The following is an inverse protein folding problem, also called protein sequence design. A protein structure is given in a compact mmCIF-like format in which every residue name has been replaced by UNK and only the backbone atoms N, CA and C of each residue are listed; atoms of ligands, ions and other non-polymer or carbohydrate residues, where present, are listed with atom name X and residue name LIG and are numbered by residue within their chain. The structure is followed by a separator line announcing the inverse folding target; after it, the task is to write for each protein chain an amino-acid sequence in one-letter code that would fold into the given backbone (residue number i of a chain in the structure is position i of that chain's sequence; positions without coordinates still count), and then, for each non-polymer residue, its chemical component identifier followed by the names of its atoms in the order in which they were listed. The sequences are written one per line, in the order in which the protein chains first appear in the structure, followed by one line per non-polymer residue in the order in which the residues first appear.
data_IF_086805052424
#
_entry.id   IF_086805052424
#
_cell.length_a   1.000
_cell.length_b   1.000
_cell.length_c   1.000
_cell.angle_alpha   90.00
_cell.angle_beta   90.00
_cell.angle_gamma   90.00
#
_symmetry.space_group_name_H-M   'P 1'
#
loop_
_entity.id
_entity.type
_entity.pdbx_description
1 polymer ?
#
# COMPACT_ATOMS: atom_id res chain seq x y z
N UNK A 1 55.91 35.33 -27.62
CA UNK A 1 54.87 34.06 -28.34
C UNK A 1 54.58 33.34 -26.61
N UNK A 2 53.43 33.24 -26.35
CA UNK A 2 52.64 32.59 -25.51
C UNK A 2 53.41 31.55 -24.38
N UNK A 3 53.01 32.14 -22.93
CA UNK A 3 53.18 31.79 -22.17
C UNK A 3 52.73 30.08 -21.86
N UNK A 4 53.30 28.96 -21.14
CA UNK A 4 53.00 27.79 -20.75
C UNK A 4 51.55 27.87 -20.10
N UNK A 5 50.63 26.86 -20.47
CA UNK A 5 49.24 26.84 -19.31
C UNK A 5 49.75 25.65 -18.33
N UNK A 6 49.48 25.82 -17.47
CA UNK A 6 49.58 25.29 -16.40
C UNK A 6 47.93 24.44 -15.69
N UNK A 7 48.26 23.35 -16.18
CA UNK A 7 46.54 23.02 -15.60
C UNK A 7 47.09 22.37 -14.69
N UNK A 8 46.15 22.99 -13.82
CA UNK A 8 45.23 22.32 -12.10
C UNK A 8 44.96 21.46 -12.50
N UNK A 9 45.18 20.45 -12.18
CA UNK A 9 43.75 19.11 -11.19
C UNK A 9 43.12 19.41 -10.37
N UNK A 10 42.07 19.88 -10.16
CA UNK A 10 41.16 19.90 -9.31
C UNK A 10 41.01 18.77 -8.81
N UNK A 11 41.04 18.34 -7.61
CA UNK A 11 40.30 17.27 -6.55
C UNK A 11 39.13 17.35 -6.50
N UNK A 12 38.31 17.12 -6.85
CA UNK A 12 37.04 16.60 -6.71
C UNK A 12 36.86 15.56 -6.10
N UNK A 13 36.49 15.26 -5.12
CA UNK A 13 35.37 14.18 -4.16
C UNK A 13 35.86 13.70 -2.78
N UNK A 14 35.00 14.53 -1.85
CA UNK A 14 34.62 14.30 -0.49
C UNK A 14 33.57 15.07 -0.09
N UNK A 15 32.32 14.41 -0.41
CA UNK A 15 31.51 14.98 0.48
C UNK A 15 29.90 14.24 -0.45
N UNK A 16 29.87 13.11 0.30
CA UNK A 16 28.33 12.29 0.37
C UNK A 16 28.65 11.40 1.48
N UNK A 17 28.55 11.32 2.10
CA UNK A 17 28.37 10.20 3.11
C UNK A 17 26.86 10.84 3.85
N UNK A 18 26.37 11.84 4.10
CA UNK A 18 25.07 11.76 4.55
C UNK A 18 24.05 12.19 3.75
N UNK A 19 23.96 12.29 2.51
CA UNK A 19 22.73 12.34 1.68
C UNK A 19 22.57 10.38 1.81
N UNK A 20 23.50 9.72 1.38
CA UNK A 20 23.26 8.12 1.16
C UNK A 20 22.59 7.70 2.26
N UNK A 21 23.32 7.94 3.66
CA UNK A 21 22.59 7.47 5.18
C UNK A 21 20.95 8.15 5.23
N UNK A 22 21.03 9.31 4.95
CA UNK A 22 19.63 9.57 5.03
C UNK A 22 18.81 9.30 3.58
N UNK A 23 19.18 8.84 2.54
CA UNK A 23 17.73 7.74 1.87
C UNK A 23 17.64 6.33 2.44
N UNK A 24 18.96 5.96 2.80
CA UNK A 24 18.82 4.56 3.08
C UNK A 24 18.02 4.36 4.97
N UNK A 25 18.12 5.79 5.55
CA UNK A 25 17.10 5.84 6.46
C UNK A 25 15.51 5.69 6.52
N UNK A 26 15.60 6.78 5.24
CA UNK A 26 14.09 7.12 4.91
C UNK A 26 13.09 5.48 4.08
N UNK A 27 14.54 5.11 3.01
CA UNK A 27 13.74 3.62 2.45
C UNK A 27 13.74 2.58 3.44
N UNK A 28 14.53 2.44 4.32
CA UNK A 28 14.17 1.68 5.94
C UNK A 28 12.59 1.96 6.74
N UNK A 29 12.95 3.41 6.84
CA UNK A 29 11.32 3.55 7.54
C UNK A 29 9.90 3.09 6.46
N UNK A 30 9.84 3.80 5.42
CA UNK A 30 8.87 3.13 4.31
C UNK A 30 9.09 1.89 4.45
N UNK A 31 10.27 1.11 4.44
CA UNK A 31 9.88 -0.52 4.25
C UNK A 31 9.50 -1.26 5.78
N UNK A 32 9.64 0.05 6.20
CA UNK A 32 8.86 -1.07 8.05
C UNK A 32 7.76 -0.21 7.78
N UNK A 33 7.03 0.70 7.18
CA UNK A 33 5.81 0.65 7.00
C UNK A 33 4.87 0.11 5.90
N UNK A 34 5.43 -1.67 6.23
CA UNK A 34 4.53 -2.25 5.02
C UNK A 34 3.29 -3.16 5.64
N UNK A 35 2.60 -3.32 4.79
CA UNK A 35 1.34 -4.33 5.54
C UNK A 35 1.21 -5.54 4.27
N UNK A 36 1.00 -6.54 4.91
CA UNK A 36 0.78 -8.04 3.93
C UNK A 36 -0.62 -8.55 4.26
N UNK A 37 -1.25 -8.56 2.43
CA UNK A 37 -1.97 -9.55 2.73
C UNK A 37 -2.01 -10.79 2.16
N UNK A 38 -2.58 -11.97 3.08
CA UNK A 38 -1.99 -13.13 2.40
C UNK A 38 -3.96 -13.55 2.06
N UNK A 39 -3.80 -13.70 0.34
CA UNK A 39 -5.35 -13.99 0.17
C UNK A 39 -5.46 -15.47 0.06
N UNK A 40 -4.44 -16.38 1.05
CA UNK A 40 -5.30 -18.05 0.74
C UNK A 40 -6.25 -18.07 2.41
N UNK A 41 -5.42 -16.43 3.36
CA UNK A 41 -6.47 -16.32 4.71
C UNK A 41 -7.46 -14.97 4.47
N UNK A 42 -7.55 -14.35 3.34
CA UNK A 42 -8.09 -13.63 3.39
C UNK A 42 -7.97 -12.03 4.46
N UNK A 43 -6.80 -12.10 5.01
CA UNK A 43 -6.01 -11.62 6.09
C UNK A 43 -5.29 -10.44 5.58
N UNK A 44 -4.90 -9.28 6.08
CA UNK A 44 -4.32 -8.50 6.10
C UNK A 44 -3.16 -7.93 7.59
N UNK A 45 -2.17 -8.38 7.36
CA UNK A 45 -0.88 -7.71 8.92
C UNK A 45 -0.32 -7.04 8.23
N UNK A 46 0.00 -6.14 10.13
CA UNK A 46 0.97 -5.12 9.47
C UNK A 46 2.06 -5.07 10.10
N UNK A 47 3.51 -5.07 9.63
CA UNK A 47 4.56 -5.83 9.62
C UNK A 47 5.22 -5.37 10.95
N UNK A 48 4.88 -3.84 11.40
CA UNK A 48 5.16 -3.83 12.14
C UNK A 48 4.87 -4.26 13.86
N UNK A 49 3.54 -4.10 14.11
CA UNK A 49 3.02 -4.43 15.11
C UNK A 49 2.32 -6.01 15.08
N UNK A 50 2.52 -6.78 13.97
CA UNK A 50 2.23 -8.20 13.96
C UNK A 50 0.61 -8.57 14.19
N UNK A 51 -0.47 -7.61 13.93
CA UNK A 51 -1.57 -7.78 14.55
C UNK A 51 -2.17 -7.58 13.15
N UNK A 52 -2.90 -8.79 12.95
CA UNK A 52 -3.95 -9.28 11.84
C UNK A 52 -5.33 -9.24 11.71
N UNK A 53 -5.88 -8.70 10.36
CA UNK A 53 -6.96 -8.67 11.03
C UNK A 53 -8.03 -8.86 9.41
N UNK A 54 -9.24 -9.51 9.62
CA UNK A 54 -9.91 -10.03 8.65
C UNK A 54 -10.41 -9.07 7.35
N UNK A 55 -10.12 -9.81 6.29
CA UNK A 55 -10.43 -8.18 4.96
C UNK A 55 -11.40 -9.07 3.82
N UNK A 56 -12.04 -8.28 3.05
CA UNK A 56 -12.55 -9.03 1.83
C UNK A 56 -11.94 -8.54 0.58
N UNK A 57 -11.66 -9.60 0.17
CA UNK A 57 -10.98 -9.53 -1.29
C UNK A 57 -11.42 -10.28 -2.37
N UNK A 58 -10.76 -10.06 -3.79
CA UNK A 58 -11.22 -11.06 -4.71
C UNK A 58 -10.69 -12.15 -5.18
N UNK A 59 -11.23 -13.44 -6.18
CA UNK A 59 -10.16 -13.72 -6.95
C UNK A 59 -8.79 -12.83 -8.19
N UNK A 60 -8.84 -12.02 -8.50
CA UNK A 60 -8.80 -11.15 -9.30
C UNK A 60 -7.52 -10.42 -8.41
N UNK A 61 -7.62 -10.00 -6.90
CA UNK A 61 -6.64 -8.95 -6.19
C UNK A 61 -5.49 -9.15 -6.79
N UNK A 62 -4.50 -8.49 -7.02
CA UNK A 62 -2.82 -8.89 -8.00
C UNK A 62 -1.53 -9.11 -6.74
N UNK A 63 -1.14 -9.80 -7.15
CA UNK A 63 0.22 -10.39 -6.29
C UNK A 63 1.10 -9.23 -6.74
N UNK A 64 1.73 -9.39 -5.54
CA UNK A 64 3.21 -8.96 -5.72
C UNK A 64 3.32 -7.46 -4.83
N UNK A 65 4.56 -6.83 -4.89
CA UNK A 65 4.41 -5.59 -3.86
C UNK A 65 4.14 -4.46 -4.78
N UNK A 66 3.33 -3.32 -3.98
CA UNK A 66 2.67 -2.22 -4.44
C UNK A 66 2.93 -0.92 -3.44
N UNK A 67 2.97 -0.11 -4.26
CA UNK A 67 3.53 1.47 -3.35
C UNK A 67 1.89 2.04 -3.10
N UNK A 68 1.42 2.70 -1.75
CA UNK A 68 0.13 2.46 -1.75
C UNK A 68 0.02 4.52 -1.84
N UNK A 69 -1.09 4.56 -2.30
CA UNK A 69 -1.16 6.19 -2.46
C UNK A 69 -2.54 6.53 -1.97
N UNK A 70 -3.12 7.74 -1.29
CA UNK A 70 -4.40 8.12 -1.47
C UNK A 70 -4.93 8.79 -2.80
N UNK A 71 -6.14 8.34 -3.05
CA UNK A 71 -7.05 9.18 -4.15
C UNK A 71 -7.94 9.43 -3.68
N UNK A 72 -8.49 10.75 -3.97
CA UNK A 72 -9.84 11.34 -3.75
C UNK A 72 -10.79 10.73 -4.74
N UNK A 73 -11.93 10.43 -4.57
CA UNK A 73 -12.66 10.15 -5.23
C UNK A 73 -14.06 10.79 -4.55
N UNK A 74 -15.07 11.25 -5.56
CA UNK A 74 -16.87 11.80 -5.29
C UNK A 74 -17.62 9.82 -5.34
N UNK A 75 -17.12 9.02 -5.37
CA UNK A 75 -17.94 8.14 -5.97
C UNK A 75 -18.40 7.47 -4.05
N UNK A 76 -19.76 7.08 -4.62
CA UNK A 76 -20.48 7.04 -2.85
C UNK A 76 -20.31 6.24 -2.37
N UNK A 77 -20.00 5.74 -1.05
CA UNK A 77 -19.70 4.70 -0.14
C UNK A 77 -18.67 4.21 -0.13
N UNK A 78 -17.13 5.44 0.02
CA UNK A 78 -15.83 5.36 0.00
C UNK A 78 -15.17 6.46 1.31
N UNK A 79 -16.52 7.31 1.32
CA UNK A 79 -16.41 8.41 2.32
C UNK A 79 -15.35 10.02 1.25
N UNK A 80 -15.19 9.75 0.73
CA UNK A 80 -14.40 10.77 0.26
C UNK A 80 -13.20 10.36 -0.35
N UNK A 81 -12.24 9.18 -0.39
CA UNK A 81 -10.76 8.49 -0.71
C UNK A 81 -10.58 7.09 -0.77
N UNK A 82 -9.65 6.57 -1.27
CA UNK A 82 -9.27 5.40 -0.80
C UNK A 82 -7.86 4.92 -1.06
N UNK A 83 -7.52 3.94 -1.11
CA UNK A 83 -5.93 3.57 -0.49
C UNK A 83 -5.76 3.31 -2.04
N UNK A 84 -5.42 3.79 -3.37
CA UNK A 84 -5.00 2.93 -4.51
C UNK A 84 -3.63 2.18 -4.29
N UNK A 85 -3.62 1.43 -4.95
CA UNK A 85 -2.44 0.24 -5.09
C UNK A 85 -1.67 -0.09 -6.66
N UNK A 86 -2.70 -0.59 -6.96
CA UNK A 86 -2.70 -0.47 -8.95
C UNK A 86 -3.44 -0.27 -9.59
N UNK A 87 -2.79 0.86 -10.86
CA UNK A 87 -4.27 0.60 -11.93
C UNK A 87 -3.71 -0.13 -13.22
N UNK A 88 -5.09 -0.44 -13.35
CA UNK A 88 -5.11 -1.72 -14.90
C UNK A 88 -6.22 -0.96 -16.04
N UNK A 89 -5.69 -0.07 -17.13
CA UNK A 89 -6.79 0.88 -17.39
C UNK A 89 -7.56 1.67 -16.90
N UNK A 90 -9.04 1.63 -16.68
CA UNK A 90 -9.53 2.16 -16.11
C UNK A 90 -10.33 1.94 -14.79
N UNK A 91 -9.92 0.59 -14.21
CA UNK A 91 -9.72 -0.09 -13.14
C UNK A 91 -8.45 0.36 -12.12
N UNK A 92 -9.04 0.74 -10.93
CA UNK A 92 -8.17 1.00 -9.86
C UNK A 92 -8.04 -0.05 -8.69
N UNK A 93 -7.38 -0.59 -8.32
CA UNK A 93 -7.21 -1.62 -7.32
C UNK A 93 -6.97 -0.67 -6.27
N UNK A 94 -7.63 -1.09 -4.99
CA UNK A 94 -7.80 -0.34 -3.50
C UNK A 94 -7.79 -1.08 -2.36
N UNK A 95 -7.31 0.00 -1.53
CA UNK A 95 -7.77 -0.32 -0.04
C UNK A 95 -8.62 0.35 -0.02
N UNK A 96 -9.77 -0.43 0.78
CA UNK A 96 -11.20 0.74 0.86
C UNK A 96 -11.76 0.20 1.79
N UNK A 97 -12.80 1.00 3.01
CA UNK A 97 -13.44 0.75 4.05
C UNK A 97 -14.66 -0.30 3.48
N UNK A 98 -15.10 -1.33 4.50
CA UNK A 98 -16.37 -1.88 3.38
C UNK A 98 -17.27 -1.16 3.12
N UNK A 99 -17.67 -1.35 1.92
CA UNK A 99 -18.66 -1.07 0.88
C UNK A 99 -20.05 -1.32 1.31
N UNK A 100 -21.19 -0.62 1.67
CA UNK A 100 -22.83 -1.14 2.26
C UNK A 100 -23.60 -0.91 1.34
N UNK A 101 -23.41 -0.41 0.69
CA UNK A 101 -24.48 0.27 -0.25
C UNK A 101 -24.96 -0.67 -1.32
N UNK A 102 -25.20 -2.12 -1.31
CA UNK A 102 -25.35 -3.28 -1.63
C UNK A 102 -26.06 -4.24 -0.43
N UNK A 103 -26.80 -3.90 0.45
CA UNK A 103 -27.06 -4.95 1.80
C UNK A 103 -27.17 -6.51 1.37
N UNK A 104 -27.65 -7.01 0.19
CA UNK A 104 -27.73 -8.29 -0.32
C UNK A 104 -26.45 -8.86 -0.40
N UNK A 105 -25.45 -8.10 -0.93
CA UNK A 105 -24.32 -8.78 -0.54
C UNK A 105 -23.33 -8.96 0.89
N UNK A 106 -24.27 -8.41 2.26
CA UNK A 106 -23.91 -8.40 3.20
C UNK A 106 -22.11 -8.56 3.55
N UNK A 107 -21.39 -7.86 3.48
CA UNK A 107 -20.36 -7.36 3.42
C UNK A 107 -19.72 -7.09 5.00
N UNK A 108 -20.80 -6.63 5.40
CA UNK A 108 -19.59 -6.41 7.48
C UNK A 108 -20.33 -7.77 7.66
N UNK A 109 -21.39 -8.86 7.74
CA UNK A 109 -20.94 -10.30 8.19
C UNK A 109 -20.05 -10.99 7.63
N UNK A 110 -20.29 -10.58 6.49
CA UNK A 110 -18.75 -11.69 5.58
C UNK A 110 -17.41 -11.16 6.21
N UNK A 111 -17.46 -9.97 6.44
CA UNK A 111 -15.71 -9.75 6.78
C UNK A 111 -15.37 -9.92 8.51
N UNK A 112 -16.60 -10.16 9.13
CA UNK A 112 -16.73 -10.85 10.60
C UNK A 112 -16.50 -12.22 10.29
N UNK A 113 -17.06 -13.10 9.33
CA UNK A 113 -17.39 -14.66 9.26
C UNK A 113 -15.37 -14.94 9.02
N UNK A 114 -15.64 -16.50 10.29
CA UNK A 114 -14.65 -17.29 10.08
C UNK A 114 -14.04 -17.84 8.78
N UNK A 115 -15.52 -18.49 8.45
CA UNK A 115 -15.20 -19.20 6.81
C UNK A 115 -14.81 -18.08 5.98
N UNK A 116 -13.25 -17.82 5.40
CA UNK A 116 -12.42 -17.48 4.19
C UNK A 116 -13.16 -17.62 3.05
N UNK A 117 -13.59 -18.30 2.52
CA UNK A 117 -15.07 -18.18 1.38
C UNK A 117 -15.72 -17.51 1.38
N UNK A 118 -16.45 -16.97 2.43
CA UNK A 118 -17.28 -15.70 2.52
C UNK A 118 -16.72 -14.47 2.33
N UNK A 119 -15.53 -14.45 2.92
CA UNK A 119 -14.58 -13.45 2.46
C UNK A 119 -14.28 -13.12 1.16
N UNK A 120 -13.70 -14.21 0.40
CA UNK A 120 -13.42 -13.51 -1.23
C UNK A 120 -14.75 -13.52 -2.07
N UNK A 121 -14.99 -11.83 -2.31
CA UNK A 121 -16.31 -11.50 -3.04
C UNK A 121 -16.00 -10.33 -3.65
N UNK A 122 -14.96 -9.79 -3.81
CA UNK A 122 -14.43 -8.44 -4.21
C UNK A 122 -14.31 -8.55 -6.05
N UNK A 123 -14.07 -7.69 -6.58
CA UNK A 123 -13.53 -7.44 -8.07
C UNK A 123 -11.94 -7.50 -7.92
N UNK A 124 -11.53 -7.61 -6.74
CA UNK A 124 -10.03 -7.43 -6.59
C UNK A 124 -9.78 -6.54 -5.86
N UNK A 125 -10.35 -5.60 -5.01
CA UNK A 125 -10.19 -4.51 -4.09
C UNK A 125 -10.14 -5.45 -2.69
N UNK A 126 -9.31 -4.46 -1.99
CA UNK A 126 -9.07 -5.21 -0.53
C UNK A 126 -10.12 -4.36 0.37
N UNK A 127 -11.43 -4.83 1.17
CA UNK A 127 -12.19 -4.29 1.72
C UNK A 127 -11.53 -4.63 3.14
N UNK A 128 -11.50 -3.33 3.69
CA UNK A 128 -11.14 -3.38 5.36
C UNK A 128 -12.41 -2.63 6.27
N UNK A 129 -12.21 -3.02 7.48
CA UNK A 129 -12.74 -1.95 8.84
C UNK A 129 -12.47 -0.77 8.79
N UNK A 130 -13.09 0.13 9.10
CA UNK A 130 -12.97 1.56 9.37
C UNK A 130 -11.84 1.90 9.95
N UNK A 131 -11.36 1.23 11.38
CA UNK A 131 -10.39 1.04 12.35
C UNK A 131 -9.16 0.77 11.59
N UNK A 132 -9.08 -0.23 10.47
CA UNK A 132 -8.07 -1.19 9.85
C UNK A 132 -7.68 0.38 8.48
N UNK A 133 -8.58 0.68 8.34
CA UNK A 133 -8.07 1.60 7.16
C UNK A 133 -7.84 3.13 7.69
N UNK A 134 -8.06 3.57 8.99
CA UNK A 134 -7.49 4.70 9.44
C UNK A 134 -5.85 4.48 10.03
N UNK A 135 -5.68 3.43 10.04
CA UNK A 135 -4.76 3.08 10.88
C UNK A 135 -3.48 2.87 9.25
N UNK A 136 -4.47 2.56 8.04
CA UNK A 136 -3.33 2.03 6.45
C UNK A 136 -3.21 3.36 6.51
N UNK A 137 -3.76 4.48 6.55
CA UNK A 137 -3.35 6.18 5.41
C UNK A 137 -1.77 5.83 6.40
N UNK A 138 -1.50 5.32 6.89
CA UNK A 138 0.29 5.56 7.69
C UNK A 138 1.22 4.53 6.90
N UNK A 139 0.29 3.93 5.87
CA UNK A 139 1.43 2.84 5.29
C UNK A 139 1.45 2.68 4.32
N UNK A 140 3.09 2.15 3.98
CA UNK A 140 3.26 2.85 2.26
C UNK A 140 3.18 2.15 1.58
N UNK A 141 3.85 0.83 1.96
CA UNK A 141 3.90 -0.50 0.80
C UNK A 141 3.10 -1.62 1.62
N UNK A 142 2.44 -2.38 0.19
CA UNK A 142 1.10 -2.97 -0.02
C UNK A 142 2.12 -4.40 -0.29
N UNK A 143 1.99 -5.88 0.67
CA UNK A 143 2.75 -6.74 -0.16
C UNK A 143 1.27 -7.86 -0.51
N UNK A 144 1.30 -8.27 -1.35
CA UNK A 144 0.24 -9.39 -1.79
C UNK A 144 0.51 -10.99 -2.19
N UNK A 145 0.19 -11.50 -1.22
CA UNK A 145 0.60 -12.90 -1.32
C UNK A 145 -0.19 -13.92 -1.18
#
# INVERSE_FOLDING_TARGET
MKTKLLVLLMTLLAGQPALAEYDAATEAFIQSKRVVVDTSKAELCFADTQDCHRVLIGKTTPKGVFGLNIVQTSAPGYDGEVIGFKQEGDFLFALHRVWTRKPAERRLERIASNDVGQRIMTNGCINVSDEVYEKLREYFVLEVV
#
